data_IF_104693478530
#
_entry.id   IF_104693478530
#
_cell.length_a   1.000
_cell.length_b   1.000
_cell.length_c   1.000
_cell.angle_alpha   90.00
_cell.angle_beta   90.00
_cell.angle_gamma   90.00
#
_symmetry.space_group_name_H-M   'P 1'
#
loop_
_entity.id
_entity.type
_entity.pdbx_description
1 polymer ?
#
# COMPACT_ATOMS: atom_id res chain seq x y z
N UNK A 1 45.72 -11.31 -8.46
CA UNK A 1 44.96 -12.23 -9.03
C UNK A 1 43.73 -11.84 -8.77
N UNK A 2 43.03 -12.15 -9.92
CA UNK A 2 41.81 -11.76 -9.77
C UNK A 2 40.74 -12.77 -9.50
N UNK A 3 40.18 -12.54 -7.97
CA UNK A 3 39.14 -13.29 -7.50
C UNK A 3 37.56 -13.85 -8.37
N UNK A 4 37.68 -14.71 -9.41
CA UNK A 4 36.26 -14.57 -10.30
C UNK A 4 35.35 -15.29 -9.32
N UNK A 5 34.49 -14.41 -8.13
CA UNK A 5 33.75 -14.88 -7.66
C UNK A 5 32.29 -14.97 -8.90
N UNK A 6 32.22 -16.13 -9.11
CA UNK A 6 30.94 -16.99 -9.57
C UNK A 6 29.71 -16.55 -9.10
N UNK A 7 28.87 -16.10 -8.58
CA UNK A 7 27.26 -15.97 -8.40
C UNK A 7 26.84 -16.77 -8.85
N UNK A 8 26.61 -18.35 -7.75
CA UNK A 8 26.03 -19.64 -8.52
C UNK A 8 24.36 -18.98 -8.10
N UNK A 9 23.72 -18.81 -9.34
CA UNK A 9 22.60 -18.56 -9.36
C UNK A 9 21.45 -19.75 -8.92
N UNK A 10 21.11 -19.57 -8.05
CA UNK A 10 20.10 -20.21 -7.05
C UNK A 10 19.30 -20.67 -8.03
N UNK A 11 19.02 -22.17 -8.38
CA UNK A 11 17.87 -22.33 -9.79
C UNK A 11 16.42 -21.70 -8.95
N UNK A 12 15.53 -21.60 -10.10
CA UNK A 12 14.27 -21.09 -9.73
C UNK A 12 13.37 -21.46 -8.88
N UNK A 13 13.67 -23.33 -9.22
CA UNK A 13 12.54 -23.64 -8.26
C UNK A 13 13.11 -23.95 -6.66
N UNK A 14 14.35 -23.74 -6.64
CA UNK A 14 14.73 -23.69 -5.28
C UNK A 14 13.97 -22.35 -4.69
N UNK A 15 14.50 -21.20 -5.30
CA UNK A 15 13.93 -19.86 -5.17
C UNK A 15 12.30 -19.71 -4.65
N UNK A 16 11.20 -20.93 -5.53
CA UNK A 16 10.42 -20.87 -5.65
C UNK A 16 10.08 -21.50 -3.95
N UNK A 17 10.42 -22.92 -4.01
CA UNK A 17 10.18 -23.51 -2.74
C UNK A 17 10.48 -22.58 -1.17
N UNK A 18 12.23 -22.06 -1.31
CA UNK A 18 12.00 -20.91 -0.08
C UNK A 18 11.08 -19.71 -0.22
N UNK A 19 10.41 -19.38 -1.71
CA UNK A 19 9.47 -18.44 -0.88
C UNK A 19 8.34 -19.53 -0.91
N UNK A 20 8.13 -20.41 -1.00
CA UNK A 20 6.70 -21.14 -0.28
C UNK A 20 7.11 -21.44 0.85
N UNK A 21 7.90 -21.72 1.63
CA UNK A 21 8.33 -22.09 2.96
C UNK A 21 8.57 -20.81 3.97
N UNK A 22 8.29 -19.37 3.30
CA UNK A 22 8.48 -18.03 3.68
C UNK A 22 7.15 -17.76 3.98
N UNK A 23 6.38 -18.28 2.75
CA UNK A 23 5.10 -18.18 2.98
C UNK A 23 3.98 -18.88 3.76
N UNK A 24 4.34 -19.77 4.02
CA UNK A 24 3.98 -20.93 4.98
C UNK A 24 4.13 -20.52 6.23
N UNK A 25 5.47 -20.01 6.71
CA UNK A 25 6.07 -19.51 8.11
C UNK A 25 5.02 -18.19 8.35
N UNK A 26 5.16 -17.51 7.21
CA UNK A 26 4.35 -15.77 7.33
C UNK A 26 2.80 -16.50 7.56
N UNK A 27 2.05 -17.43 7.01
CA UNK A 27 0.87 -17.82 7.41
C UNK A 27 -0.01 -18.02 8.73
N UNK A 28 1.90 -18.67 9.21
CA UNK A 28 1.40 -19.35 10.71
C UNK A 28 1.93 -18.25 11.53
N UNK A 29 2.55 -17.03 11.39
CA UNK A 29 2.95 -15.83 12.14
C UNK A 29 2.01 -14.61 11.97
N UNK A 30 0.79 -14.73 10.43
CA UNK A 30 -0.25 -13.52 10.66
C UNK A 30 -1.19 -14.13 11.49
N UNK A 31 -1.82 -15.87 11.51
CA UNK A 31 -2.87 -15.91 12.30
C UNK A 31 -2.34 -16.03 13.73
N UNK A 32 -1.31 -15.45 14.45
CA UNK A 32 -1.35 -14.45 15.88
C UNK A 32 -1.87 -13.62 15.12
N UNK A 33 -3.53 -13.27 16.02
CA UNK A 33 -4.01 -11.71 15.43
C UNK A 33 -3.15 -10.81 16.12
N UNK A 34 -2.25 -9.73 15.51
CA UNK A 34 -2.53 -8.69 15.54
C UNK A 34 -3.32 -8.30 16.93
N UNK A 35 -3.36 -7.76 18.18
CA UNK A 35 -4.12 -7.42 18.69
C UNK A 35 -4.47 -6.01 18.08
N UNK A 36 -5.91 -6.52 17.51
CA UNK A 36 -6.71 -5.50 17.04
C UNK A 36 -6.64 -4.28 17.74
N UNK A 37 -5.92 -3.38 17.31
CA UNK A 37 -6.39 -1.60 18.08
C UNK A 37 -7.79 -1.66 18.17
N UNK A 38 -8.28 -2.29 19.53
CA UNK A 38 -9.60 -2.31 19.67
C UNK A 38 -9.81 -0.80 19.90
N UNK A 39 -10.48 -0.29 18.43
CA UNK A 39 -10.87 1.24 18.78
C UNK A 39 -12.32 1.00 18.85
N UNK A 40 -12.81 1.59 20.27
CA UNK A 40 -14.06 1.68 20.65
C UNK A 40 -14.72 2.81 19.99
N UNK A 41 -15.73 2.69 19.18
CA UNK A 41 -16.61 3.70 18.33
C UNK A 41 -16.54 4.17 19.54
N UNK A 42 -16.66 5.48 19.06
CA UNK A 42 -16.67 6.76 19.86
C UNK A 42 -17.44 8.15 18.70
N UNK A 43 -18.59 8.56 19.24
CA UNK A 43 -18.74 9.90 18.12
C UNK A 43 -17.42 10.83 18.14
N UNK A 44 -17.51 11.16 16.69
CA UNK A 44 -16.36 11.92 16.09
C UNK A 44 -16.76 13.68 17.25
N UNK A 45 -16.24 14.23 17.27
CA UNK A 45 -16.47 15.41 17.75
C UNK A 45 -16.22 16.58 16.79
N UNK A 46 -17.34 17.51 17.07
CA UNK A 46 -17.34 18.99 15.85
C UNK A 46 -15.76 19.35 15.72
N UNK A 47 -15.33 19.48 14.66
CA UNK A 47 -13.88 20.18 14.58
C UNK A 47 -12.98 21.60 15.21
N UNK A 48 -14.42 22.42 14.94
CA UNK A 48 -14.70 23.68 15.63
C UNK A 48 -14.63 23.73 17.03
N UNK A 49 -15.12 22.74 17.13
CA UNK A 49 -14.98 22.96 18.74
C UNK A 49 -13.38 22.10 20.13
N UNK A 50 -12.26 21.67 19.03
CA UNK A 50 -11.43 21.07 19.13
C UNK A 50 -10.05 22.36 19.48
N UNK A 51 -9.36 22.07 20.14
CA UNK A 51 -8.13 23.19 19.73
C UNK A 51 -7.13 22.04 18.55
N UNK A 52 -6.54 23.02 18.04
CA UNK A 52 -5.78 22.48 16.58
C UNK A 52 -4.60 21.36 17.85
N UNK A 53 -4.03 20.96 18.46
CA UNK A 53 -3.13 20.06 19.00
C UNK A 53 -4.13 19.00 18.96
N UNK A 54 -5.98 19.12 19.34
CA UNK A 54 -6.19 17.66 19.70
C UNK A 54 -6.61 17.20 18.40
N UNK A 55 -6.67 17.94 17.18
CA UNK A 55 -7.08 17.17 16.11
C UNK A 55 -6.35 16.02 15.69
N UNK A 56 -7.15 14.88 15.66
CA UNK A 56 -6.32 13.80 15.69
C UNK A 56 -6.71 12.96 14.16
N UNK A 57 -6.05 13.23 12.93
CA UNK A 57 -6.67 12.76 11.88
C UNK A 57 -6.03 11.38 11.78
N UNK A 58 -5.45 10.50 12.23
CA UNK A 58 -5.19 9.41 12.87
C UNK A 58 -6.66 8.08 12.85
N UNK A 59 -7.36 8.84 13.54
CA UNK A 59 -8.57 7.97 14.61
C UNK A 59 -9.49 7.51 13.06
N UNK A 60 -10.07 6.28 13.19
CA UNK A 60 -10.52 5.37 12.04
C UNK A 60 -11.94 5.72 11.77
N UNK A 61 -12.41 6.22 12.88
CA UNK A 61 -14.10 6.64 12.68
C UNK A 61 -14.09 8.45 12.26
N UNK A 62 -13.35 8.82 12.15
CA UNK A 62 -13.34 9.97 11.42
C UNK A 62 -13.89 9.71 10.09
N UNK A 63 -13.17 9.02 9.10
CA UNK A 63 -13.15 8.18 8.03
C UNK A 63 -14.80 8.00 7.90
N UNK A 64 -14.77 6.56 8.81
CA UNK A 64 -15.80 5.72 8.54
C UNK A 64 -17.57 7.06 8.80
N UNK A 65 -17.18 8.01 9.62
CA UNK A 65 -18.42 8.72 10.39
C UNK A 65 -18.40 9.75 9.01
N UNK A 66 -17.69 10.07 7.83
CA UNK A 66 -17.47 10.84 6.63
C UNK A 66 -17.27 12.57 7.46
N UNK A 67 -16.58 12.27 8.17
CA UNK A 67 -16.41 13.44 9.18
C UNK A 67 -14.82 14.50 8.80
N UNK A 68 -14.17 13.89 8.08
CA UNK A 68 -12.62 13.82 7.91
C UNK A 68 -12.58 15.04 7.01
N UNK A 69 -13.21 15.16 6.03
CA UNK A 69 -12.86 16.55 4.97
C UNK A 69 -13.15 17.80 5.57
N UNK A 70 -13.53 18.16 7.26
CA UNK A 70 -13.97 19.58 7.79
C UNK A 70 -12.75 19.21 8.42
N UNK A 71 -12.17 18.66 9.00
CA UNK A 71 -10.41 17.93 9.80
C UNK A 71 -9.85 18.75 9.45
N UNK A 72 -9.36 17.95 7.81
CA UNK A 72 -8.43 18.10 7.16
C UNK A 72 -8.28 19.63 6.19
N UNK A 73 -9.91 20.15 5.98
CA UNK A 73 -10.23 21.81 5.60
C UNK A 73 -9.13 22.37 6.79
N UNK A 74 -9.53 22.14 7.85
CA UNK A 74 -9.51 23.10 9.10
C UNK A 74 -7.73 23.07 9.17
N UNK A 75 -6.74 21.86 8.94
CA UNK A 75 -5.43 21.97 9.14
C UNK A 75 -5.10 22.55 7.97
N UNK A 76 -5.70 22.70 6.73
CA UNK A 76 -4.90 23.16 5.69
C UNK A 76 -5.25 24.98 5.57
N UNK A 77 -6.12 25.02 6.96
CA UNK A 77 -6.45 26.62 6.62
C UNK A 77 -5.05 27.19 8.17
N UNK A 78 -5.31 26.12 9.08
CA UNK A 78 -5.10 26.66 10.23
C UNK A 78 -3.11 26.45 10.37
N UNK A 79 -3.44 25.26 10.38
CA UNK A 79 -2.12 24.29 10.52
C UNK A 79 -1.58 23.13 9.37
N UNK A 80 -1.45 23.90 8.28
CA UNK A 80 -1.03 22.82 7.28
C UNK A 80 -0.16 21.78 7.55
N UNK A 81 1.14 22.07 7.91
CA UNK A 81 2.36 21.21 8.89
C UNK A 81 1.34 20.65 10.32
N UNK A 82 0.98 19.94 10.79
CA UNK A 82 0.23 19.72 11.79
C UNK A 82 1.25 18.35 12.52
N UNK A 83 1.84 18.72 13.52
CA UNK A 83 1.96 17.81 14.42
C UNK A 83 1.18 17.24 15.51
N UNK A 84 0.92 15.76 15.16
CA UNK A 84 0.43 14.76 16.30
C UNK A 84 1.17 14.24 17.20
N UNK A 85 1.09 14.79 18.44
CA UNK A 85 2.08 14.48 19.71
C UNK A 85 1.50 13.00 20.24
N UNK A 86 0.14 12.59 20.06
CA UNK A 86 -0.14 11.21 20.50
C UNK A 86 -1.10 10.88 19.45
N UNK A 87 -0.82 9.51 19.33
CA UNK A 87 -2.08 8.65 18.32
C UNK A 87 -1.81 6.94 18.81
N UNK A 88 -2.75 6.06 18.52
CA UNK A 88 -2.91 5.07 18.47
C UNK A 88 -1.12 4.35 17.68
N UNK A 89 -0.89 5.05 16.61
CA UNK A 89 0.77 4.92 15.31
C UNK A 89 1.88 5.67 16.28
N UNK A 90 1.71 6.28 17.61
CA UNK A 90 2.82 7.08 17.83
C UNK A 90 2.69 8.72 17.34
N UNK A 91 3.99 9.29 17.96
CA UNK A 91 3.74 10.77 17.11
C UNK A 91 4.02 10.87 15.68
N UNK A 92 3.21 11.65 14.60
CA UNK A 92 3.19 12.19 13.60
C UNK A 92 3.02 13.54 12.86
N UNK A 93 3.65 13.89 11.69
CA UNK A 93 3.40 14.97 10.76
C UNK A 93 2.18 15.00 9.91
N UNK A 94 1.56 15.44 9.99
CA UNK A 94 0.36 15.60 8.87
C UNK A 94 0.56 16.95 7.89
N UNK A 95 0.56 16.37 6.80
CA UNK A 95 1.06 17.42 5.73
C UNK A 95 -0.34 18.02 4.71
N UNK A 96 -0.60 18.64 5.09
CA UNK A 96 -2.59 18.74 3.80
C UNK A 96 -2.30 19.65 2.99
N UNK A 97 -1.65 20.49 2.64
CA UNK A 97 -1.48 21.45 1.34
C UNK A 97 -1.23 20.67 0.25
N UNK A 98 -1.52 21.10 -1.09
CA UNK A 98 -0.70 19.88 -2.08
C UNK A 98 0.33 20.44 -2.98
N UNK A 99 0.94 21.84 -2.39
CA UNK A 99 2.46 21.73 -2.50
C UNK A 99 3.47 21.51 -1.85
N UNK A 100 3.06 21.25 -0.50
CA UNK A 100 3.85 20.66 0.38
C UNK A 100 3.69 19.46 0.93
N UNK A 101 3.22 18.72 -0.02
CA UNK A 101 2.76 17.16 -0.46
C UNK A 101 3.72 16.78 -1.53
N UNK A 102 3.76 17.64 -2.18
CA UNK A 102 4.47 17.72 -3.68
C UNK A 102 6.18 17.67 -3.21
N UNK A 103 6.25 18.58 -2.35
CA UNK A 103 7.36 18.96 -2.09
C UNK A 103 8.18 17.91 -1.29
N UNK A 104 7.22 17.30 0.01
CA UNK A 104 8.17 15.99 0.68
C UNK A 104 8.12 15.22 -0.57
N UNK A 105 7.09 14.83 -0.75
CA UNK A 105 6.79 12.99 -2.07
C UNK A 105 8.32 13.68 -2.97
N UNK A 106 9.06 14.68 -3.57
CA UNK A 106 9.84 14.59 -4.48
C UNK A 106 10.79 14.66 -3.86
N UNK A 107 11.34 15.49 -2.51
CA UNK A 107 12.66 15.17 -2.08
C UNK A 107 13.08 14.29 -1.30
N UNK A 108 13.63 13.02 -1.99
CA UNK A 108 13.92 11.75 -1.36
C UNK A 108 15.42 12.29 -0.30
N UNK A 109 16.06 13.01 -1.17
CA UNK A 109 17.31 13.37 0.33
C UNK A 109 17.12 13.99 1.47
N UNK A 110 15.91 14.32 1.57
CA UNK A 110 14.99 15.43 2.80
C UNK A 110 14.42 14.00 3.71
N UNK A 111 13.39 13.50 2.76
CA UNK A 111 12.29 12.38 3.36
C UNK A 111 12.50 11.17 2.92
N UNK A 112 12.83 9.83 3.89
CA UNK A 112 13.15 8.86 3.53
C UNK A 112 11.42 7.89 3.23
N UNK A 113 11.26 6.73 2.48
CA UNK A 113 10.55 6.03 2.92
C UNK A 113 10.29 4.77 3.31
N UNK A 114 11.58 4.82 3.72
CA UNK A 114 11.76 3.67 4.99
C UNK A 114 11.43 4.17 6.17
N UNK A 115 10.93 2.67 6.93
CA UNK A 115 11.19 1.58 6.57
C UNK A 115 9.57 1.01 6.18
N UNK A 116 8.68 2.11 5.58
CA UNK A 116 7.15 1.65 5.20
C UNK A 116 6.51 2.54 5.32
N UNK A 117 5.69 2.49 4.20
CA UNK A 117 4.51 3.52 3.96
C UNK A 117 3.06 3.57 4.85
N UNK A 118 3.10 3.17 5.70
CA UNK A 118 1.72 3.77 6.49
C UNK A 118 2.26 4.02 7.98
N UNK A 119 1.50 4.34 8.47
CA UNK A 119 1.38 5.31 9.61
C UNK A 119 1.51 4.18 10.87
N UNK A 120 2.63 4.47 11.80
CA UNK A 120 2.96 3.45 12.57
C UNK A 120 4.34 3.25 12.62
N UNK A 121 4.91 2.37 13.73
CA UNK A 121 5.83 1.51 12.92
C UNK A 121 5.66 0.26 12.49
N UNK A 122 6.78 -0.99 11.82
CA UNK A 122 6.12 -2.02 11.64
C UNK A 122 6.21 -2.66 12.86
N UNK A 123 5.66 -4.00 12.57
CA UNK A 123 5.68 -5.21 13.87
C UNK A 123 6.86 -5.89 13.79
N UNK A 124 7.91 -5.45 15.09
CA UNK A 124 9.18 -6.45 15.20
C UNK A 124 8.95 -7.86 14.65
N UNK A 125 10.03 -7.96 13.62
CA UNK A 125 10.10 -9.13 12.79
C UNK A 125 9.34 -9.13 11.60
N UNK A 126 8.76 -8.35 11.49
CA UNK A 126 7.68 -8.29 10.20
C UNK A 126 8.02 -7.19 8.85
N UNK A 127 9.31 -7.05 8.46
CA UNK A 127 10.21 -5.99 7.20
C UNK A 127 9.49 -7.04 6.22
N UNK A 128 8.72 -6.55 5.52
CA UNK A 128 8.44 -6.24 3.97
C UNK A 128 9.34 -5.79 3.14
N UNK A 129 10.12 -6.00 2.50
CA UNK A 129 10.84 -5.65 1.47
C UNK A 129 10.23 -5.36 0.40
N UNK A 130 9.78 -3.75 -0.02
CA UNK A 130 9.09 -3.17 -1.21
C UNK A 130 10.14 -2.45 -1.75
N UNK A 131 9.91 -2.14 -3.14
CA UNK A 131 10.56 -1.10 -3.54
C UNK A 131 10.25 0.57 -3.30
N UNK A 132 8.98 0.33 -3.08
CA UNK A 132 7.89 1.30 -2.84
C UNK A 132 8.14 2.00 -1.27
N UNK A 133 8.97 1.13 -0.48
CA UNK A 133 9.60 1.76 1.05
C UNK A 133 10.50 1.55 1.12
N UNK A 134 11.20 2.04 0.25
CA UNK A 134 12.85 1.92 -0.33
C UNK A 134 13.25 3.16 -0.70
N UNK A 135 14.90 3.66 -0.35
CA UNK A 135 15.32 5.19 -0.80
C UNK A 135 16.75 4.31 -2.14
N UNK A 136 16.31 5.69 -2.91
CA UNK A 136 17.80 5.18 -3.84
C UNK A 136 18.74 4.79 -2.98
N UNK A 137 20.10 4.40 -3.36
CA UNK A 137 19.58 3.43 -5.31
C UNK A 137 19.21 2.71 -4.85
N UNK A 138 18.80 1.93 -4.19
CA UNK A 138 18.03 0.35 -3.98
C UNK A 138 16.57 0.58 -4.84
N UNK A 139 15.87 1.44 -4.25
CA UNK A 139 14.59 1.95 -4.44
C UNK A 139 14.84 1.84 -6.48
N UNK A 140 15.65 2.59 -7.00
CA UNK A 140 15.92 2.80 -8.82
C UNK A 140 16.30 1.37 -9.42
N UNK A 141 17.17 0.38 -8.35
CA UNK A 141 17.50 -0.71 -9.61
C UNK A 141 15.99 -1.19 -9.31
N UNK A 142 15.23 -1.69 -8.17
CA UNK A 142 14.12 -2.55 -8.47
C UNK A 142 13.14 -2.44 -9.21
N UNK A 143 13.06 -0.52 -8.88
CA UNK A 143 12.02 -0.17 -10.17
C UNK A 143 12.23 0.12 -11.43
N UNK A 144 13.44 0.08 -12.23
CA UNK A 144 13.33 -0.40 -13.34
C UNK A 144 13.52 -1.97 -13.69
N UNK A 145 13.69 -2.65 -13.02
CA UNK A 145 13.85 -4.34 -13.22
C UNK A 145 12.52 -4.55 -13.66
N UNK A 146 11.77 -3.83 -13.26
CA UNK A 146 9.81 -3.72 -13.72
C UNK A 146 8.94 -2.90 -13.95
N UNK A 147 9.92 -1.63 -14.56
CA UNK A 147 9.00 -0.90 -15.13
C UNK A 147 9.13 -0.89 -16.35
N UNK A 148 9.54 -1.63 -17.11
CA UNK A 148 9.63 -2.38 -18.45
C UNK A 148 8.06 -2.90 -18.92
N UNK A 149 7.78 -3.76 -18.08
CA UNK A 149 6.59 -4.44 -17.85
C UNK A 149 5.18 -3.34 -17.79
N UNK A 150 5.20 -2.60 -16.99
CA UNK A 150 4.26 -1.11 -17.27
C UNK A 150 4.13 -0.40 -18.43
N UNK A 151 5.35 -0.43 -19.07
CA UNK A 151 5.35 0.90 -20.12
C UNK A 151 4.13 0.42 -21.26
N UNK A 152 3.89 1.98 -21.29
CA UNK A 152 2.66 2.35 -22.30
C UNK A 152 2.53 1.60 -23.56
N UNK A 153 3.66 1.30 -24.16
CA UNK A 153 3.48 -0.09 -25.23
C UNK A 153 3.15 -1.16 -25.45
N UNK A 154 3.55 -2.09 -23.95
CA UNK A 154 3.35 -3.00 -23.32
C UNK A 154 1.90 -2.76 -22.83
N UNK A 155 1.49 -2.36 -22.50
CA UNK A 155 0.07 -1.68 -21.81
C UNK A 155 -0.86 -2.01 -22.80
N UNK A 156 -0.48 -0.94 -24.23
CA UNK A 156 -1.36 -0.86 -25.58
C UNK A 156 -1.77 -2.53 -26.04
N UNK A 157 -0.22 -3.05 -26.20
CA UNK A 157 -0.78 -4.65 -26.65
C UNK A 157 -1.46 -5.74 -25.90
N UNK A 158 -1.34 -5.17 -25.13
CA UNK A 158 -2.67 -6.03 -23.77
C UNK A 158 -4.18 -5.46 -23.50
N UNK A 159 -4.05 -4.60 -24.35
CA UNK A 159 -5.43 -4.24 -24.48
C UNK A 159 -6.67 -5.26 -24.48
N UNK A 160 -6.29 -5.73 -26.47
CA UNK A 160 -7.22 -6.66 -26.05
C UNK A 160 -7.41 -7.71 -25.33
N UNK A 161 -6.36 -8.29 -24.28
CA UNK A 161 -6.51 -9.16 -23.74
C UNK A 161 -6.97 -8.81 -22.44
N UNK A 162 -6.88 -7.62 -21.94
CA UNK A 162 -7.62 -6.81 -20.99
C UNK A 162 -9.19 -7.02 -21.18
N UNK A 163 -9.41 -6.43 -22.17
CA UNK A 163 -10.71 -6.42 -22.56
C UNK A 163 -11.43 -7.73 -23.01
N UNK A 164 -10.92 -9.15 -23.16
CA UNK A 164 -11.16 -9.79 -23.33
C UNK A 164 -11.67 -10.53 -21.77
N UNK A 165 -10.72 -10.58 -20.70
CA UNK A 165 -10.99 -11.17 -19.56
C UNK A 165 -12.18 -10.20 -18.66
N UNK A 166 -11.97 -8.65 -19.18
CA UNK A 166 -13.20 -7.88 -18.47
C UNK A 166 -13.85 -8.99 -18.77
N UNK A 167 -14.87 -9.08 -20.03
CA UNK A 167 -16.09 -9.14 -20.64
C UNK A 167 -16.47 -10.83 -19.97
N UNK A 168 -15.43 -11.78 -20.04
CA UNK A 168 -15.49 -12.81 -19.33
C UNK A 168 -16.04 -12.94 -18.16
N UNK A 169 -15.08 -11.91 -17.17
CA UNK A 169 -15.68 -11.36 -15.43
C UNK A 169 -17.19 -11.45 -15.80
N UNK A 170 -17.03 -9.98 -16.40
CA UNK A 170 -18.62 -8.94 -16.80
C UNK A 170 -19.58 -10.53 -17.33
N UNK A 171 -19.59 -11.34 -18.24
CA UNK A 171 -20.25 -12.46 -18.45
C UNK A 171 -20.77 -13.59 -17.77
N UNK A 172 -20.02 -14.18 -16.46
CA UNK A 172 -20.23 -14.79 -15.69
C UNK A 172 -21.12 -14.04 -14.45
N UNK A 173 -20.98 -12.89 -14.10
CA UNK A 173 -22.08 -12.50 -13.20
C UNK A 173 -23.89 -12.57 -13.20
N UNK A 174 -23.95 -12.95 -11.97
CA UNK A 174 -25.56 -13.57 -11.79
C UNK A 174 -26.51 -11.87 -12.28
N UNK A 175 -27.32 -12.43 -13.02
CA UNK A 175 -28.22 -11.49 -13.33
C UNK A 175 -29.35 -11.25 -12.20
N UNK A 176 -29.76 -9.99 -12.23
CA UNK A 176 -31.50 -10.17 -11.16
C UNK A 176 -31.13 -10.23 -10.34
N UNK A 177 -29.88 -10.70 -9.35
CA UNK A 177 -29.88 -11.24 -8.32
C UNK A 177 -28.86 -10.43 -7.15
N UNK A 178 -28.80 -9.51 -5.81
CA UNK A 178 -27.92 -9.14 -5.52
C UNK A 178 -26.54 -9.91 -4.96
N UNK A 179 -25.37 -9.37 -5.33
CA UNK A 179 -23.77 -9.89 -4.90
C UNK A 179 -22.82 -8.90 -4.88
N UNK A 180 -21.89 -9.94 -4.38
CA UNK A 180 -20.42 -8.78 -4.13
C UNK A 180 -19.46 -8.48 -5.18
N UNK A 181 -19.62 -7.15 -5.21
CA UNK A 181 -18.65 -7.21 -6.27
C UNK A 181 -17.00 -7.24 -6.38
N UNK A 182 -16.59 -7.25 -4.95
CA UNK A 182 -15.02 -7.33 -4.85
C UNK A 182 -14.68 -8.50 -4.81
N UNK A 183 -15.14 -9.65 -4.63
CA UNK A 183 -14.67 -10.96 -4.86
C UNK A 183 -14.99 -11.49 -6.85
N UNK A 184 -16.47 -10.97 -6.97
CA UNK A 184 -16.52 -11.32 -8.03
C UNK A 184 -16.05 -11.12 -9.39
N UNK A 185 -15.75 -9.35 -8.86
CA UNK A 185 -14.72 -8.48 -10.28
C UNK A 185 -13.67 -8.28 -9.84
N UNK A 186 -13.48 -7.44 -8.79
CA UNK A 186 -12.15 -6.39 -8.52
C UNK A 186 -11.44 -7.72 -8.41
N UNK A 187 -11.58 -8.34 -7.31
CA UNK A 187 -10.37 -9.46 -7.12
C UNK A 187 -9.85 -10.40 -8.40
N UNK A 188 -10.75 -11.12 -8.88
CA UNK A 188 -10.86 -12.15 -9.89
C UNK A 188 -10.27 -11.45 -11.23
N UNK A 189 -10.85 -10.32 -11.75
CA UNK A 189 -9.91 -9.48 -12.83
C UNK A 189 -8.51 -8.80 -12.67
N UNK A 190 -8.75 -8.30 -11.22
CA UNK A 190 -6.84 -7.66 -11.01
C UNK A 190 -6.05 -8.96 -10.82
N UNK A 191 -6.46 -9.81 -10.07
CA UNK A 191 -5.80 -11.59 -9.27
C UNK A 191 -5.28 -11.88 -11.18
N UNK A 192 -5.88 -12.33 -12.51
CA UNK A 192 -5.70 -12.48 -13.52
C UNK A 192 -5.17 -11.47 -14.27
N UNK A 193 -5.14 -10.19 -14.29
CA UNK A 193 -4.27 -9.20 -14.88
C UNK A 193 -2.65 -9.60 -14.26
N UNK A 194 -2.50 -9.12 -12.93
CA UNK A 194 -1.31 -9.33 -12.27
C UNK A 194 -0.55 -10.67 -12.50
N UNK A 195 -1.26 -11.37 -12.55
CA UNK A 195 -0.43 -12.90 -12.73
C UNK A 195 -0.05 -13.40 -14.26
N UNK A 196 -0.64 -12.33 -15.05
CA UNK A 196 -0.31 -12.07 -16.20
C UNK A 196 0.94 -11.36 -16.75
N UNK A 197 0.84 -10.08 -16.02
CA UNK A 197 2.16 -9.21 -15.73
C UNK A 197 3.42 -10.07 -15.39
N UNK A 198 3.49 -10.64 -14.40
CA UNK A 198 4.18 -11.56 -13.77
C UNK A 198 4.39 -12.00 -14.17
N UNK A 199 3.96 -13.22 -14.74
CA UNK A 199 4.30 -14.43 -15.48
C UNK A 199 3.80 -15.42 -14.47
N UNK A 200 3.06 -15.54 -13.91
CA UNK A 200 2.26 -16.83 -12.91
C UNK A 200 1.08 -17.18 -13.58
N UNK A 201 1.15 -18.92 -13.41
CA UNK A 201 0.06 -19.32 -13.61
C UNK A 201 -1.49 -18.78 -12.51
N UNK A 202 -2.32 -18.64 -13.18
CA UNK A 202 -3.84 -18.25 -12.40
C UNK A 202 -4.62 -19.28 -12.04
#
# INVERSE_FOLDING_TARGET
>A
KVINATSKVVPMHLQIQALKMVMKAKKKIIGRQRPLLNFVETPVPDVNTLALEDIDVSNPFLYRQDQWRAYFKRLRDEAPVHYQKKSPFGPFWSITRYEDILFVDKSHELFSSEPQIILGDPPEGLSVEMFIAMDPPKHDVQRQAVQGVVAPKNLKEMEGLIRERAGEVLDSLPLGVPFNWVPAVSKELTGRMLATLLDFPY
#
